data_IF_670876332034
#
_entry.id   IF_670876332034
#
_cell.length_a   1.000
_cell.length_b   1.000
_cell.length_c   1.000
_cell.angle_alpha   90.00
_cell.angle_beta   90.00
_cell.angle_gamma   90.00
#
_symmetry.space_group_name_H-M   'P 1'
#
loop_
_entity.id
_entity.type
_entity.pdbx_description
1 polymer ?
#
# COMPACT_ATOMS: atom_id res chain seq x y z
N UNK A 1 -18.15 -5.93 6.67
CA UNK A 1 -17.31 -5.90 6.37
C UNK A 1 -16.11 -5.61 7.54
N UNK A 2 -15.84 -7.03 7.91
CA UNK A 2 -14.67 -6.66 9.10
C UNK A 2 -13.24 -5.87 8.25
N UNK A 3 -12.80 -5.36 9.04
CA UNK A 3 -11.58 -4.50 8.89
C UNK A 3 -10.29 -6.04 9.01
N UNK A 4 -10.39 -6.75 8.33
CA UNK A 4 -8.91 -7.62 8.56
C UNK A 4 -7.68 -7.48 7.95
N UNK A 5 -7.73 -5.79 7.09
CA UNK A 5 -6.55 -5.39 6.87
C UNK A 5 -5.37 -4.79 8.32
N UNK A 6 -5.77 -4.33 9.30
CA UNK A 6 -4.87 -4.00 10.12
C UNK A 6 -3.84 -4.60 11.08
N UNK A 7 -4.01 -5.99 10.81
CA UNK A 7 -3.51 -7.17 11.09
C UNK A 7 -2.35 -7.30 10.27
N UNK A 8 -2.76 -7.75 9.05
CA UNK A 8 -2.16 -8.08 7.98
C UNK A 8 -0.49 -7.30 7.73
N UNK A 9 -1.41 -5.60 8.16
CA UNK A 9 0.28 -4.55 7.76
C UNK A 9 1.05 -4.32 8.95
N UNK A 10 0.22 -4.78 10.37
CA UNK A 10 0.92 -5.04 11.26
C UNK A 10 2.18 -5.89 11.61
N UNK A 11 1.84 -7.16 10.89
CA UNK A 11 2.50 -8.53 10.54
C UNK A 11 2.93 -8.32 9.51
N UNK A 12 3.57 -7.48 8.71
CA UNK A 12 4.34 -7.14 7.36
C UNK A 12 5.34 -5.96 8.05
N UNK A 13 4.99 -5.11 8.82
CA UNK A 13 5.57 -4.39 9.46
C UNK A 13 6.85 -5.17 10.42
N UNK A 14 6.14 -5.60 10.93
CA UNK A 14 7.12 -7.01 12.00
C UNK A 14 8.07 -7.38 11.20
N UNK A 15 7.79 -8.12 10.25
CA UNK A 15 8.64 -8.80 9.25
C UNK A 15 9.55 -7.72 8.51
N UNK A 16 9.21 -6.66 8.34
CA UNK A 16 10.43 -5.58 7.86
C UNK A 16 10.94 -5.21 8.86
N UNK A 17 10.77 -5.17 10.39
CA UNK A 17 11.42 -4.57 11.06
C UNK A 17 12.62 -5.74 11.77
N UNK A 18 12.17 -7.02 11.86
CA UNK A 18 12.90 -8.27 12.69
C UNK A 18 13.97 -8.31 11.20
N UNK A 19 13.78 -8.50 9.62
CA UNK A 19 14.65 -8.36 8.31
C UNK A 19 15.36 -7.64 8.44
N UNK A 20 15.28 -6.57 8.72
CA UNK A 20 16.40 -5.19 8.66
C UNK A 20 17.64 -5.34 9.69
N UNK A 21 16.74 -6.04 11.15
CA UNK A 21 17.86 -6.68 12.16
C UNK A 21 18.56 -7.70 11.81
N UNK A 22 18.30 -8.71 10.88
CA UNK A 22 18.56 -9.67 10.54
C UNK A 22 19.66 -9.37 9.42
N UNK A 23 19.65 -8.29 8.81
CA UNK A 23 20.29 -7.47 7.29
C UNK A 23 21.45 -7.06 8.28
N UNK A 24 20.72 -5.95 9.55
CA UNK A 24 21.83 -5.77 10.68
C UNK A 24 23.22 -6.73 10.95
N UNK A 25 22.28 -7.83 11.47
CA UNK A 25 23.52 -9.09 12.05
C UNK A 25 24.14 -9.38 10.95
N UNK A 26 23.94 -9.66 9.41
CA UNK A 26 24.78 -9.72 8.22
C UNK A 26 26.22 -8.77 8.72
N UNK A 27 25.68 -7.26 8.46
CA UNK A 27 26.46 -6.46 8.27
C UNK A 27 27.65 -6.35 9.54
N UNK A 28 27.25 -6.96 10.86
CA UNK A 28 28.25 -7.23 11.92
C UNK A 28 29.30 -8.62 11.88
N UNK A 29 28.46 -9.05 10.92
CA UNK A 29 29.16 -10.68 10.81
C UNK A 29 30.44 -10.66 9.76
N UNK A 30 29.96 -9.43 8.77
CA UNK A 30 30.82 -9.12 7.64
C UNK A 30 32.30 -8.28 8.81
N UNK A 31 32.00 -7.57 9.16
CA UNK A 31 32.83 -6.58 9.80
C UNK A 31 33.58 -7.13 10.66
N UNK A 32 33.35 -8.12 11.10
CA UNK A 32 33.93 -9.47 12.25
C UNK A 32 34.40 -10.75 11.37
N UNK A 33 34.98 -10.17 9.62
CA UNK A 33 35.82 -11.37 9.05
C UNK A 33 34.85 -12.94 9.14
N UNK A 34 34.11 -12.87 9.67
CA UNK A 34 33.29 -14.22 9.49
C UNK A 34 31.93 -13.90 9.11
N UNK A 35 31.77 -14.02 7.62
CA UNK A 35 30.28 -13.67 6.86
C UNK A 35 29.81 -14.97 6.45
N UNK A 36 28.59 -14.57 7.27
CA UNK A 36 27.29 -15.83 7.13
C UNK A 36 26.62 -15.45 6.79
N UNK A 37 26.24 -15.86 5.23
CA UNK A 37 25.67 -15.53 4.32
C UNK A 37 23.75 -15.85 4.69
N UNK A 38 23.55 -17.14 5.67
CA UNK A 38 22.38 -17.39 6.41
C UNK A 38 21.65 -16.30 6.94
N UNK A 39 22.29 -15.36 7.42
CA UNK A 39 22.26 -13.97 7.52
C UNK A 39 21.10 -12.89 6.75
N UNK A 40 21.72 -13.16 5.96
CA UNK A 40 21.56 -12.24 4.73
C UNK A 40 20.22 -12.81 3.72
N UNK A 41 20.38 -14.35 3.98
CA UNK A 41 19.19 -15.17 3.46
C UNK A 41 18.32 -15.05 3.96
N UNK A 42 18.57 -14.93 5.51
CA UNK A 42 16.83 -14.83 6.36
C UNK A 42 16.44 -13.71 6.30
N UNK A 43 17.49 -12.56 6.18
CA UNK A 43 17.18 -11.06 6.18
C UNK A 43 16.31 -10.72 4.58
N UNK A 44 16.70 -11.26 3.82
CA UNK A 44 16.02 -11.21 2.42
C UNK A 44 14.77 -11.93 2.15
N UNK A 45 14.56 -12.93 2.91
CA UNK A 45 12.93 -13.40 3.13
C UNK A 45 12.51 -12.91 3.69
N UNK A 46 13.08 -12.12 5.02
CA UNK A 46 11.82 -12.07 5.86
C UNK A 46 11.24 -10.27 5.55
N UNK A 47 12.08 -9.62 4.72
CA UNK A 47 11.93 -8.11 3.81
C UNK A 47 10.87 -8.23 2.76
N UNK A 48 11.44 -9.58 1.97
CA UNK A 48 10.75 -10.19 0.99
C UNK A 48 9.00 -10.54 1.52
N UNK A 49 9.07 -11.49 2.56
CA UNK A 49 7.78 -11.65 2.63
C UNK A 49 6.65 -10.37 3.33
N UNK A 50 7.51 -9.27 4.30
CA UNK A 50 6.93 -8.45 5.18
C UNK A 50 6.52 -7.37 3.49
N UNK A 51 7.11 -7.33 2.44
CA UNK A 51 6.95 -6.13 1.87
C UNK A 51 5.43 -6.98 0.92
N UNK A 52 5.76 -8.12 0.77
CA UNK A 52 4.72 -8.61 0.31
C UNK A 52 3.22 -8.35 0.78
N UNK A 53 2.92 -8.57 2.14
CA UNK A 53 2.31 -8.42 3.06
C UNK A 53 1.87 -6.61 3.39
N UNK A 54 2.37 -5.74 2.86
CA UNK A 54 2.33 -4.56 2.71
C UNK A 54 1.70 -3.76 2.11
N UNK A 55 1.96 -4.46 0.54
CA UNK A 55 1.30 -4.22 -0.68
C UNK A 55 -0.11 -4.88 -0.35
N UNK A 56 -0.65 -5.35 0.00
CA UNK A 56 -1.98 -5.60 0.24
C UNK A 56 -2.88 -4.90 0.97
N UNK A 57 -2.25 -3.63 1.50
CA UNK A 57 -2.74 -2.41 2.00
C UNK A 57 -4.09 -2.09 1.40
N UNK A 58 -5.43 -2.26 1.39
CA UNK A 58 -6.94 -1.59 0.48
C UNK A 58 -6.39 -0.29 0.91
N UNK A 59 -6.99 0.55 -0.61
CA UNK A 59 -7.09 2.21 0.00
C UNK A 59 -7.78 2.64 0.99
N UNK A 60 -6.95 3.10 1.70
CA UNK A 60 -7.77 4.01 3.06
C UNK A 60 -9.17 4.10 2.88
N UNK A 61 -10.27 3.96 3.33
CA UNK A 61 -11.93 4.41 3.07
C UNK A 61 -11.40 6.09 2.40
N UNK A 62 -12.28 6.82 1.77
CA UNK A 62 -12.02 7.90 1.34
C UNK A 62 -12.10 9.14 2.50
N UNK A 63 -10.99 9.50 2.83
CA UNK A 63 -11.55 10.40 3.96
C UNK A 63 -12.40 11.67 3.79
N UNK A 64 -13.37 11.80 3.99
CA UNK A 64 -14.30 12.70 3.99
C UNK A 64 -13.82 13.90 4.35
N UNK A 65 -12.74 14.24 5.22
CA UNK A 65 -12.26 15.64 5.10
C UNK A 65 -11.92 16.44 3.92
N UNK A 66 -11.76 15.63 2.75
CA UNK A 66 -11.69 16.28 1.22
C UNK A 66 -12.96 16.78 0.95
N UNK A 67 -14.30 15.87 1.19
CA UNK A 67 -15.41 16.27 0.29
C UNK A 67 -15.72 18.15 0.14
N UNK A 68 -15.07 18.97 0.54
CA UNK A 68 -15.33 20.60 0.51
C UNK A 68 -14.47 20.65 -0.88
N UNK A 69 -12.92 20.31 -0.76
CA UNK A 69 -12.07 20.54 -1.74
C UNK A 69 -12.02 19.80 -3.08
N UNK A 70 -12.92 18.96 -2.77
CA UNK A 70 -13.53 18.20 -4.38
C UNK A 70 -14.78 18.63 -5.16
N UNK A 71 -15.41 19.38 -4.18
CA UNK A 71 -16.98 20.42 -5.11
C UNK A 71 -16.02 21.97 -5.76
N UNK A 72 -14.80 22.41 -5.45
CA UNK A 72 -14.25 23.58 -6.22
C UNK A 72 -13.19 22.74 -6.91
N UNK A 73 -13.35 22.10 -7.07
CA UNK A 73 -12.09 21.04 -8.19
C UNK A 73 -12.42 20.15 -9.23
N UNK A 74 -13.60 19.41 -8.81
CA UNK A 74 -14.43 19.12 -9.80
C UNK A 74 -15.61 19.65 -11.03
N UNK A 75 -15.59 20.81 -11.24
CA UNK A 75 -16.21 21.75 -12.04
C UNK A 75 -15.73 21.67 -13.72
N UNK A 76 -14.55 21.08 -13.77
CA UNK A 76 -13.86 21.16 -14.98
C UNK A 76 -14.21 20.02 -15.44
N UNK A 77 -14.55 18.94 -15.19
CA UNK A 77 -14.38 17.61 -15.99
C UNK A 77 -16.35 17.39 -16.22
N UNK A 78 -17.29 18.45 -16.37
CA UNK A 78 -18.65 18.29 -16.82
C UNK A 78 -18.69 18.94 -18.40
N UNK A 79 -17.65 18.60 -19.39
CA UNK A 79 -17.19 19.01 -20.91
C UNK A 79 -17.31 17.21 -21.55
N UNK A 80 -18.27 16.77 -21.23
CA UNK A 80 -18.39 15.42 -22.43
C UNK A 80 -18.80 14.01 -21.75
N UNK A 81 -20.25 14.91 -21.92
CA UNK A 81 -21.37 13.95 -22.23
C UNK A 81 -22.89 14.61 -23.03
N UNK A 82 -22.19 14.78 -24.46
CA UNK A 82 -23.21 15.16 -25.92
C UNK A 82 -23.47 14.14 -26.44
N UNK A 83 -24.75 14.69 -26.79
CA UNK A 83 -25.54 13.40 -27.75
C UNK A 83 -26.06 12.18 -26.81
N UNK A 84 -27.77 11.90 -26.43
CA UNK A 84 -28.57 12.13 -27.31
C UNK A 84 -29.92 12.98 -26.57
N UNK A 85 -30.82 13.83 -27.23
CA UNK A 85 -32.13 14.14 -27.15
C UNK A 85 -32.85 13.28 -27.21
N UNK A 86 -33.75 13.05 -26.30
CA UNK A 86 -35.51 12.98 -26.95
C UNK A 86 -36.21 13.75 -27.14
N UNK A 87 -36.60 14.29 -28.25
CA UNK A 87 -37.98 15.07 -28.06
C UNK A 87 -39.01 13.70 -28.87
N UNK A 88 -40.19 13.34 -28.62
CA UNK A 88 -41.42 14.13 -27.94
C UNK A 88 -42.71 13.29 -27.86
N UNK A 89 -43.24 12.87 -26.58
CA UNK A 89 -44.36 13.25 -26.16
C UNK A 89 -45.39 14.25 -26.66
N UNK A 90 -46.13 14.28 -27.58
CA UNK A 90 -47.61 14.70 -27.69
C UNK A 90 -48.10 14.74 -28.89
N UNK A 91 -49.23 13.85 -29.42
CA UNK A 91 -50.97 14.16 -29.74
C UNK A 91 -50.83 13.09 -30.05
#
# INVERSE_FOLDING_TARGET
MENEDPLIVRVGTFFMVVGAGAFLLFVMSDIAEQVDFDYLFIAMLLIGIGWTFRRKKAPPPPADRFSWVKGRFGKNKKGKGGNTLPPNEET
#
